data_IF_396615455663
#
_entry.id   IF_396615455663
#
_cell.length_a   1.000
_cell.length_b   1.000
_cell.length_c   1.000
_cell.angle_alpha   90.00
_cell.angle_beta   90.00
_cell.angle_gamma   90.00
#
_symmetry.space_group_name_H-M   'P 1'
#
loop_
_entity.id
_entity.type
_entity.pdbx_description
1 polymer ?
#
# COMPACT_ATOMS: atom_id res chain seq x y z
N UNK A 1 18.77 7.56 12.46
CA UNK A 1 17.20 7.19 11.50
C UNK A 1 16.44 6.70 12.51
N UNK A 2 14.80 6.99 12.35
CA UNK A 2 13.89 6.26 12.93
C UNK A 2 13.91 4.63 11.96
N UNK A 3 13.95 3.69 12.65
CA UNK A 3 13.59 2.17 11.77
C UNK A 3 12.15 2.11 11.03
N UNK A 4 12.38 1.79 9.71
CA UNK A 4 11.09 1.31 9.49
C UNK A 4 10.67 -0.06 10.25
N UNK A 5 9.64 -0.10 10.62
CA UNK A 5 9.35 -1.22 11.46
C UNK A 5 8.41 -1.82 10.84
N UNK A 6 7.74 -1.43 9.62
CA UNK A 6 7.06 -2.62 8.17
C UNK A 6 8.46 -3.19 7.74
N UNK A 7 9.71 -2.89 7.29
CA UNK A 7 10.72 -3.52 6.91
C UNK A 7 11.23 -4.54 7.81
N UNK A 8 11.55 -3.98 9.15
CA UNK A 8 11.82 -4.84 10.21
C UNK A 8 10.87 -5.94 10.18
N UNK A 9 9.56 -6.14 10.22
CA UNK A 9 8.41 -6.94 11.01
C UNK A 9 8.57 -8.18 9.37
N UNK A 10 8.67 -7.35 8.58
CA UNK A 10 8.90 -8.41 7.35
C UNK A 10 10.22 -8.95 7.35
N UNK A 11 11.18 -8.89 7.56
CA UNK A 11 12.62 -9.35 7.43
C UNK A 11 12.41 -10.60 8.87
N UNK A 12 11.80 -10.38 9.61
CA UNK A 12 11.42 -11.32 10.63
C UNK A 12 10.42 -12.00 10.51
N UNK A 13 9.81 -12.46 9.41
CA UNK A 13 9.04 -13.01 8.66
C UNK A 13 7.38 -12.70 9.33
N UNK A 14 6.92 -11.60 9.85
CA UNK A 14 6.32 -11.80 10.42
C UNK A 14 5.53 -10.87 9.18
N UNK A 15 3.53 -10.75 8.98
CA UNK A 15 2.53 -10.75 8.24
C UNK A 15 2.93 -8.81 8.51
N UNK A 16 2.79 -8.14 7.99
CA UNK A 16 2.27 -6.72 8.05
C UNK A 16 0.65 -6.45 8.03
N UNK A 17 -0.12 -6.03 8.46
CA UNK A 17 -1.51 -5.30 8.27
C UNK A 17 -1.74 -4.12 7.66
N UNK A 18 -1.55 -3.21 6.77
CA UNK A 18 -1.36 -2.32 6.24
C UNK A 18 -3.28 -1.89 6.14
N UNK A 19 -3.59 -0.75 6.72
CA UNK A 19 -4.49 0.01 6.07
C UNK A 19 -4.66 1.29 4.82
N UNK A 20 -5.43 1.81 4.14
CA UNK A 20 -5.85 2.04 3.24
C UNK A 20 -6.93 3.59 3.67
N UNK A 21 -6.02 4.46 3.00
CA UNK A 21 -6.57 5.95 3.24
C UNK A 21 -7.09 7.14 1.82
N UNK A 22 -8.12 6.87 1.59
CA UNK A 22 -8.81 7.45 0.72
C UNK A 22 -9.56 9.13 0.71
N UNK A 23 -10.20 9.11 2.09
CA UNK A 23 -10.25 10.95 2.05
C UNK A 23 -9.46 11.56 2.79
N UNK A 24 -9.17 12.94 1.94
CA UNK A 24 -8.49 14.09 2.59
C UNK A 24 -8.67 14.49 3.38
N UNK A 25 -8.49 13.82 4.31
CA UNK A 25 -8.93 14.25 6.01
C UNK A 25 -7.91 13.77 7.20
N UNK A 26 -7.12 14.63 7.60
CA UNK A 26 -6.36 14.23 9.32
C UNK A 26 -7.44 13.81 10.31
N UNK A 27 -8.24 14.20 10.15
CA UNK A 27 -9.10 13.26 11.29
C UNK A 27 -9.95 12.08 10.53
N UNK A 28 -9.96 11.23 9.64
CA UNK A 28 -9.96 9.89 9.02
C UNK A 28 -9.07 9.28 9.65
N UNK A 29 -7.25 10.35 8.89
CA UNK A 29 -6.29 9.74 9.69
C UNK A 29 -5.73 9.19 10.51
N UNK A 30 -6.54 10.30 11.55
CA UNK A 30 -6.23 10.06 12.98
C UNK A 30 -6.80 9.28 13.60
N UNK A 31 -8.60 8.82 13.34
CA UNK A 31 -9.10 8.06 13.58
C UNK A 31 -8.15 6.09 13.00
N UNK A 32 -7.93 6.09 11.80
CA UNK A 32 -7.32 5.13 11.60
C UNK A 32 -6.03 4.77 12.22
N UNK A 33 -5.24 5.72 12.49
CA UNK A 33 -4.17 5.52 13.10
C UNK A 33 -3.87 5.03 14.46
N UNK A 34 -5.20 5.37 14.86
CA UNK A 34 -5.54 4.66 16.35
C UNK A 34 -5.92 3.12 16.40
N UNK A 35 -6.44 2.46 15.30
CA UNK A 35 -7.14 1.04 15.39
C UNK A 35 -5.87 -0.31 15.41
N UNK A 36 -5.01 0.16 15.49
CA UNK A 36 -3.71 -0.79 15.56
C UNK A 36 -3.05 -1.61 14.00
N UNK A 37 -3.08 -0.48 13.57
CA UNK A 37 -2.71 -1.20 11.98
C UNK A 37 -0.94 -0.97 12.18
N UNK A 38 -0.26 -1.69 11.70
CA UNK A 38 1.46 -1.93 11.48
C UNK A 38 1.85 -0.87 10.42
N UNK A 39 0.91 0.02 9.45
CA UNK A 39 0.73 1.18 8.73
C UNK A 39 0.02 1.12 7.88
N UNK A 40 -0.05 3.11 7.56
CA UNK A 40 -1.12 2.94 6.90
C UNK A 40 -1.05 3.99 5.74
N UNK A 41 -1.28 3.59 4.63
CA UNK A 41 -1.13 3.96 2.90
C UNK A 41 -1.82 5.14 2.46
N UNK A 42 -1.40 6.36 1.98
CA UNK A 42 -2.75 7.52 1.82
C UNK A 42 -2.16 7.33 -0.08
N UNK A 43 -3.36 6.99 -0.54
CA UNK A 43 -3.53 6.72 -1.88
C UNK A 43 -3.85 8.11 -2.21
N UNK A 44 -2.93 8.24 -3.38
CA UNK A 44 -2.23 9.63 -4.33
C UNK A 44 -2.81 8.94 -5.74
N UNK A 45 -3.33 8.23 -6.17
CA UNK A 45 -3.57 7.54 -7.48
C UNK A 45 -5.17 7.50 -7.71
N UNK A 46 -5.80 6.81 -6.58
CA UNK A 46 -7.42 6.67 -6.63
C UNK A 46 -8.38 7.27 -5.72
N UNK A 47 -7.26 7.67 -4.32
CA UNK A 47 -7.83 8.17 -3.47
C UNK A 47 -8.04 9.95 -4.19
N UNK A 48 -8.89 10.07 -2.97
CA UNK A 48 -9.14 11.89 -3.54
C UNK A 48 -8.43 12.62 -2.60
N UNK A 49 -7.16 12.42 -3.17
CA UNK A 49 -5.57 12.86 -2.10
C UNK A 49 -5.17 13.28 -2.84
N UNK A 50 -4.58 14.74 -2.56
CA UNK A 50 -3.24 15.44 -3.16
C UNK A 50 -2.20 15.57 -2.24
N UNK A 51 -0.78 16.14 -3.06
CA UNK A 51 0.09 16.44 -2.10
C UNK A 51 -0.51 17.42 -1.23
N UNK A 52 -1.29 18.41 -1.09
CA UNK A 52 -1.92 19.48 -0.13
C UNK A 52 -2.42 18.53 0.97
N UNK A 53 -3.10 17.60 1.02
CA UNK A 53 -3.49 16.78 1.89
C UNK A 53 -2.33 15.84 2.26
N UNK A 54 -2.24 14.95 1.00
CA UNK A 54 -0.84 13.72 2.24
C UNK A 54 -0.37 14.46 2.99
N UNK A 55 0.52 15.54 2.67
CA UNK A 55 1.26 16.43 4.08
C UNK A 55 0.53 15.85 5.51
N UNK A 56 0.01 16.69 5.43
CA UNK A 56 -1.24 16.93 7.07
C UNK A 56 -1.75 15.59 7.69
N UNK A 57 -1.97 14.28 6.69
CA UNK A 57 -2.22 12.79 6.59
C UNK A 57 -0.83 11.83 7.07
N UNK A 58 0.01 13.03 6.76
CA UNK A 58 1.43 11.82 6.90
C UNK A 58 2.00 12.40 8.38
N UNK A 59 1.26 13.80 8.55
CA UNK A 59 2.02 14.36 10.07
C UNK A 59 0.94 13.65 11.16
N UNK A 60 0.00 13.66 10.91
CA UNK A 60 -1.46 12.88 12.04
C UNK A 60 -0.73 11.19 12.21
N UNK A 61 -0.89 10.56 10.97
CA UNK A 61 0.18 9.41 11.17
C UNK A 61 1.02 9.14 11.78
N UNK A 62 2.22 10.33 11.78
CA UNK A 62 3.21 10.00 12.34
C UNK A 62 3.23 10.62 13.77
N UNK A 63 2.33 10.74 14.58
CA UNK A 63 1.95 10.94 15.81
C UNK A 63 2.22 9.73 16.60
N UNK A 64 1.36 8.66 15.69
CA UNK A 64 1.15 7.25 16.45
C UNK A 64 2.68 6.35 16.05
N UNK A 65 2.38 5.04 16.41
CA UNK A 65 3.32 3.97 16.33
C UNK A 65 3.25 3.70 14.53
N UNK A 66 2.23 3.69 13.99
CA UNK A 66 1.81 3.53 12.83
C UNK A 66 2.78 4.27 12.30
N UNK A 67 3.51 3.23 10.52
CA UNK A 67 4.23 3.81 9.65
C UNK A 67 3.41 3.92 8.80
N UNK A 68 4.07 5.42 8.17
CA UNK A 68 3.38 6.25 7.11
C UNK A 68 3.77 5.73 5.71
N UNK A 69 2.73 5.24 4.70
CA UNK A 69 3.15 4.72 3.25
C UNK A 69 2.77 5.54 2.55
N UNK A 70 2.99 5.45 1.60
CA UNK A 70 2.00 5.96 0.07
C UNK A 70 1.95 4.99 -0.67
N UNK A 71 0.78 5.69 -1.34
CA UNK A 71 0.75 4.97 -3.27
C UNK A 71 1.09 6.72 -4.16
N UNK A 72 2.03 6.57 -4.87
CA UNK A 72 1.99 7.91 -5.76
C UNK A 72 0.96 7.69 -6.88
N UNK A 73 0.65 8.32 -7.53
CA UNK A 73 0.13 8.67 -8.81
C UNK A 73 0.03 7.57 -9.81
N UNK A 74 1.65 8.02 -10.27
CA UNK A 74 2.49 7.25 -11.16
C UNK A 74 4.01 6.71 -10.77
N UNK A 75 4.30 6.37 -11.48
CA UNK A 75 5.84 6.59 -11.57
C UNK A 75 6.24 7.80 -12.11
N UNK A 76 6.50 8.81 -11.34
CA UNK A 76 7.05 10.14 -11.64
C UNK A 76 8.21 10.66 -10.03
N UNK A 77 9.14 10.80 -10.38
CA UNK A 77 10.12 10.88 -9.72
C UNK A 77 10.00 12.42 -8.80
N UNK A 78 9.16 13.36 -9.65
CA UNK A 78 9.01 14.48 -8.38
C UNK A 78 8.22 14.77 -7.63
N UNK A 79 7.18 13.73 -8.08
CA UNK A 79 6.27 13.02 -6.64
C UNK A 79 6.63 12.17 -5.74
N UNK A 80 7.01 11.45 -6.22
CA UNK A 80 8.03 10.27 -5.47
C UNK A 80 9.11 11.13 -4.37
N UNK A 81 9.96 12.14 -5.01
CA UNK A 81 10.65 12.46 -3.99
C UNK A 81 9.98 13.72 -2.85
N UNK A 82 8.79 14.11 -3.51
CA UNK A 82 8.16 14.93 -2.95
C UNK A 82 7.67 14.66 -1.85
N UNK A 83 7.00 12.93 -1.84
CA UNK A 83 6.25 12.77 -0.56
C UNK A 83 7.14 11.96 0.31
N UNK A 84 8.28 11.53 -0.30
CA UNK A 84 9.28 11.61 0.96
C UNK A 84 9.86 12.32 1.53
N UNK A 85 10.27 13.43 0.93
CA UNK A 85 10.54 14.83 1.73
C UNK A 85 8.92 15.19 2.88
N UNK A 86 7.85 14.85 2.61
CA UNK A 86 7.15 14.61 3.43
C UNK A 86 7.18 13.75 4.78
N UNK A 87 8.00 13.40 4.43
CA UNK A 87 7.96 12.04 5.89
C UNK A 87 7.51 10.76 5.63
N UNK A 88 7.11 10.51 4.34
CA UNK A 88 6.46 8.98 4.23
C UNK A 88 8.47 8.16 4.09
N UNK A 89 7.83 6.74 4.51
CA UNK A 89 8.35 6.09 4.82
C UNK A 89 8.65 5.01 4.21
N UNK A 90 7.77 5.31 3.01
CA UNK A 90 7.78 4.30 2.21
C UNK A 90 6.77 3.93 1.10
N UNK A 91 7.53 3.57 -0.28
CA UNK A 91 6.32 3.96 -2.00
C UNK A 91 5.24 2.81 -2.06
N UNK A 92 4.94 3.00 -2.42
CA UNK A 92 3.95 1.72 -3.20
C UNK A 92 3.68 2.53 -4.77
N UNK A 93 4.25 1.94 -5.75
CA UNK A 93 3.99 2.34 -6.97
C UNK A 93 3.54 2.12 -7.92
N UNK A 94 2.59 2.40 -8.60
CA UNK A 94 1.45 1.67 -9.93
C UNK A 94 2.14 1.34 -10.33
N UNK A 95 1.40 0.25 -11.62
CA UNK A 95 1.69 0.00 -12.91
C UNK A 95 3.30 -0.26 -13.53
N UNK A 96 4.15 -0.87 -12.47
CA UNK A 96 5.86 -1.10 -12.74
C UNK A 96 5.45 -1.89 -14.09
N UNK A 97 6.24 -1.92 -15.18
CA UNK A 97 5.82 -2.89 -15.90
C UNK A 97 6.75 -3.61 -16.67
N UNK A 98 8.37 -2.98 -16.40
CA UNK A 98 9.60 -3.56 -16.86
C UNK A 98 10.37 -3.33 -16.01
N UNK A 99 11.97 -3.79 -16.20
CA UNK A 99 12.96 -3.08 -15.34
C UNK A 99 13.58 -1.86 -15.65
N UNK A 100 13.48 -0.94 -16.66
CA UNK A 100 13.69 0.08 -16.73
C UNK A 100 12.33 0.87 -15.79
N UNK A 101 10.94 0.93 -16.06
CA UNK A 101 10.83 1.60 -14.76
C UNK A 101 10.90 1.07 -13.18
N UNK A 102 11.33 -0.25 -12.97
CA UNK A 102 11.47 -0.50 -11.65
C UNK A 102 12.37 -0.01 -11.37
N UNK A 103 13.61 -0.07 -12.32
CA UNK A 103 15.25 1.31 -11.86
C UNK A 103 15.18 2.40 -11.94
N UNK A 104 13.73 2.86 -12.34
CA UNK A 104 13.42 4.49 -12.37
C UNK A 104 12.76 4.72 -11.14
N UNK A 105 11.63 4.12 -10.72
CA UNK A 105 11.15 3.77 -9.55
C UNK A 105 11.96 4.12 -8.17
N UNK A 106 13.25 2.96 -7.98
CA UNK A 106 14.25 2.95 -7.19
C UNK A 106 14.86 4.08 -7.20
N UNK A 107 15.55 4.52 -8.26
CA UNK A 107 16.30 5.44 -8.12
C UNK A 107 15.93 6.48 -7.56
N UNK A 108 14.89 7.14 -7.73
CA UNK A 108 13.69 8.15 -7.29
C UNK A 108 13.63 8.51 -5.96
N UNK A 109 13.90 7.11 -5.18
CA UNK A 109 13.60 6.95 -3.88
C UNK A 109 14.60 6.56 -3.28
N UNK A 110 15.82 7.03 -3.57
CA UNK A 110 17.37 6.47 -3.36
C UNK A 110 18.06 8.10 -3.35
N UNK A 111 19.04 8.37 -2.99
CA UNK A 111 20.34 9.23 -2.57
C UNK A 111 21.12 8.82 -3.29
N UNK A 112 22.14 9.56 -4.13
CA UNK A 112 23.38 8.74 -4.52
C UNK A 112 24.44 8.41 -3.52
N UNK A 113 25.05 7.36 -4.24
CA UNK A 113 25.46 7.04 -5.58
C UNK A 113 24.50 6.06 -5.90
N UNK A 114 23.81 5.79 -5.31
CA UNK A 114 22.73 4.39 -5.48
C UNK A 114 21.30 5.10 -6.78
N UNK A 115 20.48 6.10 -6.46
CA UNK A 115 20.11 6.62 -7.05
C UNK A 115 20.61 8.19 -7.57
N UNK A 116 18.95 8.84 -7.32
CA UNK A 116 19.06 10.49 -8.02
C UNK A 116 18.26 11.37 -7.37
N UNK A 117 17.54 10.63 -5.96
CA UNK A 117 16.71 11.58 -5.49
C UNK A 117 17.55 13.03 -4.82
N UNK A 118 17.36 14.01 -5.10
CA UNK A 118 17.54 15.50 -4.68
C UNK A 118 17.33 15.58 -2.77
N UNK A 119 18.53 16.04 -2.58
CA UNK A 119 18.39 16.06 -1.26
C UNK A 119 18.07 17.56 -0.55
N UNK A 120 16.47 17.33 0.39
CA UNK A 120 15.97 18.59 0.80
C UNK A 120 14.84 18.10 1.48
N UNK A 121 15.15 16.98 2.41
CA UNK A 121 14.08 16.30 3.13
C UNK A 121 13.64 16.89 4.54
N UNK A 122 13.07 17.88 4.20
CA UNK A 122 12.91 18.98 6.10
C UNK A 122 11.72 18.31 6.54
N UNK A 123 10.53 17.41 6.18
CA UNK A 123 10.10 16.58 7.34
C UNK A 123 10.78 15.40 7.32
N UNK A 124 11.24 14.53 6.34
CA UNK A 124 11.94 13.70 6.34
C UNK A 124 12.93 13.60 7.73
N UNK A 125 13.74 15.06 7.62
CA UNK A 125 15.03 15.23 9.38
C UNK A 125 13.64 14.94 10.28
N UNK A 126 13.26 16.00 10.51
CA UNK A 126 12.34 15.71 11.71
C UNK A 126 11.84 14.81 12.23
N UNK A 127 10.99 13.97 11.08
CA UNK A 127 10.36 12.55 11.98
C UNK A 127 11.30 11.55 11.38
N UNK A 128 12.62 11.31 10.96
CA UNK A 128 13.48 10.31 10.81
C UNK A 128 14.42 10.82 11.41
N UNK A 129 14.88 11.77 12.01
CA UNK A 129 16.26 11.95 12.46
C UNK A 129 17.11 12.63 11.63
N UNK A 130 18.41 13.24 12.13
CA UNK A 130 19.17 13.94 12.20
C UNK A 130 20.33 13.47 10.85
N UNK A 131 20.65 11.88 10.89
CA UNK A 131 20.82 10.94 10.28
C UNK A 131 20.19 10.42 9.26
N UNK A 132 18.89 10.81 9.01
CA UNK A 132 18.28 10.56 7.95
C UNK A 132 18.93 9.83 6.48
N UNK A 133 19.94 11.14 5.87
CA UNK A 133 20.58 10.89 4.95
C UNK A 133 21.97 9.57 4.66
N UNK A 134 21.87 9.16 5.66
CA UNK A 134 22.80 8.26 5.95
C UNK A 134 22.19 6.94 5.80
N UNK A 135 20.78 6.86 5.93
CA UNK A 135 20.16 5.28 6.65
C UNK A 135 18.75 5.59 5.40
N UNK A 136 18.52 6.52 4.86
CA UNK A 136 17.36 6.92 4.00
C UNK A 136 17.29 5.67 2.74
N UNK A 137 18.24 5.31 2.04
CA UNK A 137 18.49 4.58 1.11
C UNK A 137 17.94 2.84 1.32
N UNK A 138 18.31 2.27 2.64
CA UNK A 138 18.35 1.08 3.46
C UNK A 138 16.42 1.16 4.07
N UNK A 139 16.06 2.13 4.77
CA UNK A 139 14.79 2.21 5.28
C UNK A 139 13.70 2.55 4.90
N UNK A 140 14.00 3.68 3.83
CA UNK A 140 12.49 3.87 2.57
C UNK A 140 12.47 2.28 2.29
N UNK A 141 11.07 1.88 2.37
CA UNK A 141 10.05 0.74 1.34
C UNK A 141 9.86 0.76 0.26
N UNK A 142 10.50 -0.03 -0.71
CA UNK A 142 9.55 0.12 -2.13
C UNK A 142 9.43 -0.79 -3.18
N UNK A 143 8.11 -1.12 -2.65
CA UNK A 143 7.34 -1.40 -3.28
C UNK A 143 6.62 -1.38 -4.89
N UNK A 144 7.12 -2.02 -5.81
CA UNK A 144 6.87 -2.28 -7.31
C UNK A 144 5.12 -3.14 -7.49
N UNK A 145 4.57 -2.27 -8.01
CA UNK A 145 2.92 -3.10 -8.14
C UNK A 145 3.11 -3.57 -9.66
N UNK A 146 2.67 -4.95 -9.35
CA UNK A 146 2.84 -5.95 -10.71
C UNK A 146 1.27 -6.28 -10.83
N UNK A 147 0.77 -5.48 -11.82
CA UNK A 147 -0.86 -5.48 -12.26
C UNK A 147 -0.86 -5.09 -13.56
N UNK A 148 -0.13 -5.62 -14.46
CA UNK A 148 -0.06 -5.00 -15.98
C UNK A 148 0.20 -6.39 -16.91
N UNK A 149 -0.38 -6.79 -17.75
CA UNK A 149 -0.08 -7.70 -18.92
C UNK A 149 1.61 -8.13 -18.98
N UNK A 150 2.81 -6.77 -19.25
CA UNK A 150 4.18 -6.76 -19.69
C UNK A 150 4.52 -7.10 -18.47
N UNK A 151 4.22 -6.39 -16.74
CA UNK A 151 5.04 -7.50 -15.61
C UNK A 151 4.64 -8.67 -15.74
N UNK A 152 3.72 -9.16 -15.74
CA UNK A 152 3.41 -10.61 -16.16
C UNK A 152 4.60 -11.36 -16.73
N UNK A 153 5.10 -10.71 -17.93
CA UNK A 153 5.67 -11.45 -18.60
C UNK A 153 7.34 -11.21 -18.63
N UNK A 154 7.54 -10.36 -17.03
CA UNK A 154 8.72 -9.47 -17.09
C UNK A 154 8.61 -9.80 -15.23
N UNK A 155 8.31 -11.38 -14.61
CA UNK A 155 8.06 -10.79 -12.88
C UNK A 155 9.78 -10.79 -12.73
N UNK A 156 10.72 -11.92 -13.00
CA UNK A 156 12.52 -11.72 -12.97
C UNK A 156 12.49 -10.41 -13.00
N UNK A 157 12.60 -10.04 -14.41
CA UNK A 157 13.49 -8.42 -14.35
C UNK A 157 13.33 -7.81 -13.42
N UNK A 158 11.59 -7.00 -13.49
CA UNK A 158 11.26 -5.98 -12.06
C UNK A 158 11.98 -6.90 -10.66
N UNK A 159 11.70 -8.01 -10.50
CA UNK A 159 12.02 -8.67 -8.82
C UNK A 159 13.53 -8.62 -8.76
N UNK A 160 14.16 -8.58 -9.94
CA UNK A 160 15.70 -8.63 -9.77
C UNK A 160 16.29 -7.42 -10.17
N UNK A 161 15.37 -6.15 -9.63
CA UNK A 161 16.41 -4.95 -9.84
C UNK A 161 16.75 -4.74 -8.38
N UNK A 162 17.84 -4.18 -8.34
CA UNK A 162 18.45 -3.71 -7.04
C UNK A 162 17.85 -2.13 -6.38
N UNK A 163 17.17 -3.08 -5.44
CA UNK A 163 16.84 -1.76 -4.74
C UNK A 163 15.55 -2.21 -4.63
N UNK A 164 14.78 -2.61 -5.15
CA UNK A 164 13.42 -3.33 -5.06
C UNK A 164 13.20 -4.00 -3.48
N UNK A 165 12.43 -3.48 -2.52
CA UNK A 165 12.37 -4.04 -1.32
C UNK A 165 11.30 -5.69 -1.70
N UNK A 166 10.64 -4.89 -2.20
CA UNK A 166 9.41 -6.41 -2.70
C UNK A 166 8.46 -5.80 -4.12
N UNK A 167 7.27 -6.39 -4.04
CA UNK A 167 6.14 -6.21 -4.97
C UNK A 167 5.05 -6.52 -4.12
N UNK A 168 3.92 -4.99 -5.07
CA UNK A 168 2.59 -5.30 -4.48
C UNK A 168 1.28 -5.73 -5.57
N UNK A 169 0.77 -6.37 -5.39
CA UNK A 169 -0.27 -6.88 -6.56
C UNK A 169 -1.54 -6.06 -5.95
N UNK A 170 -2.13 -5.55 -7.34
CA UNK A 170 -3.54 -4.80 -7.43
C UNK A 170 -4.50 -5.80 -8.05
N UNK A 171 -5.26 -6.77 -7.46
CA UNK A 171 -5.72 -7.80 -8.00
C UNK A 171 -6.58 -7.75 -8.97
N UNK A 172 -7.38 -6.06 -8.94
CA UNK A 172 -8.25 -5.38 -10.14
C UNK A 172 -8.07 -5.00 -10.88
N UNK A 173 -6.64 -4.41 -11.19
CA UNK A 173 -5.96 -4.21 -12.49
C UNK A 173 -5.33 -5.47 -13.04
N UNK A 174 -5.00 -6.28 -12.24
CA UNK A 174 -4.30 -7.39 -12.82
C UNK A 174 -5.48 -8.32 -13.25
N UNK A 175 -6.25 -8.34 -12.74
CA UNK A 175 -7.77 -9.41 -13.68
C UNK A 175 -8.03 -8.36 -14.95
N UNK A 176 -7.86 -7.10 -15.29
CA UNK A 176 -8.10 -6.62 -16.01
C UNK A 176 -7.64 -6.98 -17.29
N UNK A 177 -6.44 -6.77 -16.80
CA UNK A 177 -4.88 -7.38 -17.49
C UNK A 177 -4.88 -8.42 -18.39
N UNK A 178 -5.42 -9.54 -17.97
CA UNK A 178 -5.69 -10.95 -18.29
C UNK A 178 -6.96 -11.08 -19.05
N UNK A 179 -7.87 -10.18 -18.93
CA UNK A 179 -9.35 -10.46 -19.40
C UNK A 179 -10.53 -10.45 -18.68
N UNK A 180 -10.43 -11.01 -17.61
CA UNK A 180 -11.25 -10.84 -16.49
C UNK A 180 -11.77 -9.33 -15.94
N UNK A 181 -13.42 -10.01 -15.03
CA UNK A 181 -13.50 -8.90 -14.13
C UNK A 181 -12.95 -8.48 -13.29
N UNK A 182 -12.80 -7.30 -12.76
CA UNK A 182 -12.01 -7.00 -11.83
C UNK A 182 -12.40 -6.90 -10.36
N UNK A 183 -11.82 -7.44 -9.04
CA UNK A 183 -11.82 -7.61 -8.02
C UNK A 183 -10.76 -7.46 -6.76
N UNK A 184 -10.92 -7.51 -5.63
CA UNK A 184 -10.12 -7.83 -4.93
C UNK A 184 -9.99 -9.51 -4.50
N UNK A 185 -10.82 -9.89 -4.11
CA UNK A 185 -11.06 -11.53 -3.37
C UNK A 185 -10.82 -12.41 -4.98
N UNK A 186 -9.78 -12.78 -5.01
CA UNK A 186 -10.11 -14.09 -6.12
C UNK A 186 -10.72 -15.16 -6.00
N UNK A 187 -11.34 -15.71 -6.32
CA UNK A 187 -11.83 -17.00 -6.42
C UNK A 187 -10.35 -18.16 -6.80
N UNK A 188 -10.24 -19.23 -6.33
CA UNK A 188 -9.66 -19.87 -7.00
C UNK A 188 -9.41 -21.07 -8.05
N UNK A 189 -10.77 -20.92 -8.63
CA UNK A 189 -11.02 -21.11 -9.98
C UNK A 189 -10.56 -20.25 -11.33
N UNK A 190 -9.93 -18.92 -10.62
CA UNK A 190 -9.81 -17.62 -11.59
C UNK A 190 -8.27 -17.94 -12.12
N UNK A 191 -8.35 -17.34 -13.41
CA UNK A 191 -7.13 -16.86 -13.49
C UNK A 191 -5.91 -16.29 -12.97
N UNK A 192 -7.12 -15.63 -12.61
CA UNK A 192 -6.38 -13.97 -11.81
C UNK A 192 -5.82 -14.35 -10.44
N UNK A 193 -6.70 -15.73 -9.77
CA UNK A 193 -5.94 -16.43 -8.35
C UNK A 193 -4.57 -17.02 -9.24
N UNK A 194 -4.54 -17.53 -10.16
CA UNK A 194 -2.97 -18.81 -10.55
C UNK A 194 -2.39 -17.92 -10.62
N UNK A 195 -2.54 -16.07 -11.52
CA UNK A 195 -1.29 -15.34 -11.17
C UNK A 195 -0.95 -14.92 -10.20
N UNK A 196 -1.96 -14.71 -9.13
CA UNK A 196 -1.16 -13.80 -8.08
C UNK A 196 -0.43 -14.92 -7.18
N UNK A 197 -0.74 -16.15 -7.20
CA UNK A 197 0.46 -17.24 -6.72
C UNK A 197 1.62 -17.52 -7.74
N UNK A 198 1.94 -17.28 -8.85
CA UNK A 198 2.93 -17.23 -9.51
C UNK A 198 3.67 -16.10 -9.53
N UNK A 199 2.74 -14.84 -8.72
CA UNK A 199 3.82 -13.80 -8.75
C UNK A 199 4.22 -13.83 -7.12
N UNK A 200 3.44 -14.37 -6.71
CA UNK A 200 4.32 -14.95 -4.88
C UNK A 200 5.21 -15.63 -4.81
N UNK A 201 5.61 -17.01 -6.14
CA UNK A 201 6.59 -17.59 -6.31
C UNK A 201 7.79 -16.86 -6.82
N UNK A 202 7.74 -16.34 -7.55
CA UNK A 202 8.45 -15.14 -8.20
C UNK A 202 9.16 -14.52 -7.36
N UNK A 203 8.49 -14.06 -6.74
CA UNK A 203 8.81 -13.09 -5.40
C UNK A 203 9.72 -13.47 -3.85
N UNK A 204 9.58 -14.94 -3.89
CA UNK A 204 9.63 -15.99 -3.07
C UNK A 204 11.27 -16.32 -3.92
N UNK A 205 11.29 -16.75 -5.02
CA UNK A 205 12.58 -16.75 -6.01
C UNK A 205 13.66 -15.82 -5.18
N UNK A 206 13.03 -14.61 -6.25
CA UNK A 206 13.92 -13.36 -5.61
C UNK A 206 14.30 -12.50 -4.65
N UNK A 207 13.32 -13.53 -3.42
CA UNK A 207 13.99 -12.82 -1.97
C UNK A 207 13.22 -12.10 -1.30
N UNK A 208 12.54 -11.21 -2.10
CA UNK A 208 11.91 -9.89 -2.04
C UNK A 208 10.53 -10.58 -1.15
N UNK A 209 9.70 -9.15 -0.63
CA UNK A 209 8.69 -8.99 0.20
C UNK A 209 7.80 -9.13 -0.80
N UNK A 210 6.28 -9.86 -0.44
CA UNK A 210 4.89 -9.32 -1.45
C UNK A 210 3.67 -9.46 -0.64
N UNK A 211 3.78 -8.03 -1.30
CA UNK A 211 2.45 -7.47 -0.96
C UNK A 211 0.91 -8.11 -1.56
N UNK A 212 -0.15 -7.09 -1.45
CA UNK A 212 -1.13 -7.70 -1.63
C UNK A 212 -2.26 -7.05 -1.35
N UNK A 213 -3.24 -6.04 -1.90
CA UNK A 213 -4.81 -5.76 -1.75
C UNK A 213 -5.62 -6.72 -1.58
N UNK A 214 -6.41 -6.93 -0.38
CA UNK A 214 -7.44 -7.89 0.08
C UNK A 214 -8.78 -6.67 0.13
N UNK A 215 -9.88 -7.43 -0.68
CA UNK A 215 -11.17 -7.25 -0.18
C UNK A 215 -11.89 -7.56 1.79
N UNK A 216 -11.49 -8.87 2.27
CA UNK A 216 -12.37 -9.20 3.27
C UNK A 216 -10.49 -9.66 3.73
N UNK A 217 -11.42 -9.76 5.46
CA UNK A 217 -10.10 -10.04 6.42
C UNK A 217 -9.89 -11.86 6.24
N UNK A 218 -10.53 -12.23 6.06
CA UNK A 218 -10.64 -13.69 5.86
C UNK A 218 -9.35 -14.15 4.45
N UNK A 219 -10.18 -13.15 3.41
CA UNK A 219 -8.91 -13.19 2.59
C UNK A 219 -7.39 -13.00 2.58
N UNK A 220 -7.21 -12.18 2.79
CA UNK A 220 -5.62 -11.17 3.30
C UNK A 220 -5.50 -12.26 4.48
N UNK A 221 -6.06 -12.90 5.26
CA UNK A 221 -6.04 -14.08 6.21
C UNK A 221 -4.98 -15.45 5.19
N UNK A 222 -6.20 -15.86 4.56
CA UNK A 222 -5.95 -16.79 3.81
C UNK A 222 -4.24 -16.36 2.82
N UNK A 223 -4.01 -15.18 1.84
CA UNK A 223 -2.93 -15.06 1.65
C UNK A 223 -1.50 -14.83 2.62
N UNK A 224 -2.18 -14.19 3.94
CA UNK A 224 -0.83 -14.36 4.73
C UNK A 224 -0.24 -16.43 4.71
N UNK A 225 -1.28 -16.84 4.81
CA UNK A 225 -1.17 -18.40 4.55
C UNK A 225 -0.63 -19.11 3.52
N UNK A 226 -0.30 -18.57 2.65
CA UNK A 226 0.14 -18.54 1.18
C UNK A 226 1.60 -17.91 1.31
N UNK A 227 1.77 -17.09 2.39
CA UNK A 227 3.40 -16.89 2.40
C UNK A 227 3.27 -15.61 2.01
N UNK A 228 2.39 -14.36 1.96
CA UNK A 228 2.53 -12.79 1.42
C UNK A 228 3.00 -12.36 2.64
N UNK A 229 3.43 -11.56 3.01
CA UNK A 229 4.11 -10.68 3.95
C UNK A 229 3.17 -9.38 4.41
N UNK A 230 2.88 -9.24 3.56
CA UNK A 230 2.38 -7.10 3.30
C UNK A 230 1.23 -7.31 2.85
N UNK A 231 0.07 -7.34 3.65
CA UNK A 231 -1.63 -7.47 3.29
C UNK A 231 -1.85 -5.87 3.64
N UNK A 232 -2.81 -5.59 2.49
CA UNK A 232 -3.68 -4.48 2.59
C UNK A 232 -5.57 -5.04 2.55
N UNK A 233 -5.90 -4.40 3.81
CA UNK A 233 -7.25 -4.03 3.85
C UNK A 233 -8.21 -3.37 4.64
N UNK A 234 -8.95 -2.95 4.26
CA UNK A 234 -9.98 -1.57 4.81
C UNK A 234 -9.56 -0.35 4.58
N UNK A 235 -9.98 0.17 3.50
CA UNK A 235 -10.29 1.57 3.47
C UNK A 235 -11.30 2.04 4.32
N UNK A 236 -10.17 3.47 4.51
CA UNK A 236 -11.14 4.72 5.88
C UNK A 236 -12.93 4.61 5.01
N UNK A 237 -12.86 5.28 3.64
CA UNK A 237 -14.44 5.56 2.97
C UNK A 237 -15.62 4.26 3.23
N UNK A 238 -14.70 2.93 2.86
CA UNK A 238 -15.20 1.96 3.04
C UNK A 238 -15.87 1.30 4.07
N UNK A 239 -15.35 1.40 5.24
CA UNK A 239 -15.52 0.95 6.74
C UNK A 239 -16.75 2.30 6.99
N UNK A 240 -16.35 3.76 6.91
CA UNK A 240 -17.51 4.45 7.06
C UNK A 240 -18.89 4.41 6.27
N UNK A 241 -18.55 4.01 4.76
CA UNK A 241 -20.06 3.39 4.11
C UNK A 241 -20.59 2.00 4.98
N UNK A 242 -19.76 1.54 5.17
CA UNK A 242 -20.39 0.47 5.72
C UNK A 242 -21.15 0.33 6.94
N UNK A 243 -20.38 0.95 7.85
CA UNK A 243 -20.97 1.49 9.20
C UNK A 243 -22.41 1.94 8.98
N UNK A 244 -22.37 3.12 8.35
CA UNK A 244 -23.47 4.22 8.05
C UNK A 244 -24.65 3.39 7.46
N UNK A 245 -24.14 2.38 6.72
CA UNK A 245 -25.41 1.45 5.79
C UNK A 245 -25.98 0.77 6.84
N UNK A 246 -25.14 -0.05 7.36
CA UNK A 246 -25.84 -1.20 9.09
C UNK A 246 -26.64 -0.07 9.53
N UNK A 247 -26.40 0.92 10.14
CA UNK A 247 -26.80 1.90 11.20
C UNK A 247 -28.44 2.16 10.94
N UNK A 248 -28.46 2.36 8.61
CA UNK A 248 -29.63 2.90 8.41
C UNK A 248 -30.22 1.45 8.20
N UNK A 249 -29.79 0.71 7.92
CA UNK A 249 -30.36 -0.49 7.48
C UNK A 249 -31.38 -1.08 9.10
N UNK A 250 -30.14 -1.49 9.90
CA UNK A 250 -31.19 -1.71 11.38
C UNK A 250 -32.36 -0.92 11.71
N UNK A 251 -32.12 0.68 11.66
CA UNK A 251 -33.05 1.56 11.93
C UNK A 251 -34.22 1.49 11.06
N UNK A 252 -34.04 1.47 10.17
CA UNK A 252 -35.44 1.31 9.15
C UNK A 252 -35.88 0.14 9.05
N UNK A 253 -35.60 -1.33 9.44
CA UNK A 253 -36.18 -2.96 9.29
C UNK A 253 -36.55 -2.31 10.75
N UNK A 254 -36.36 -1.64 11.60
CA UNK A 254 -37.05 -1.95 13.39
C UNK A 254 -38.51 -0.78 12.96
N UNK A 255 -38.28 -0.03 11.92
CA UNK A 255 -39.22 1.36 11.92
C UNK A 255 -40.62 0.11 11.14
N UNK A 256 -40.24 -0.31 9.71
CA UNK A 256 -41.02 -1.40 9.24
C UNK A 256 -41.99 -2.16 10.00
N UNK A 257 -41.34 -2.85 10.91
CA UNK A 257 -41.32 -4.12 11.77
C UNK A 257 -42.37 -3.33 12.69
N UNK A 258 -42.59 -2.52 13.24
CA UNK A 258 -43.85 -1.67 14.11
C UNK A 258 -44.68 -0.78 13.20
N UNK A 259 -44.66 -0.72 11.93
CA UNK A 259 -45.86 -0.50 10.99
C UNK A 259 -46.26 -1.18 10.94
N UNK A 260 -45.89 -2.47 10.78
CA UNK A 260 -46.50 -4.38 10.25
C UNK A 260 -47.11 -4.92 12.00
N UNK A 261 -47.49 -4.19 12.87
CA UNK A 261 -47.36 -4.75 14.06
C UNK A 261 -48.72 -3.87 15.06
N UNK A 262 -49.12 -2.85 13.83
CA UNK A 262 -50.18 -1.53 14.06
C UNK A 262 -51.31 -1.97 13.48
N UNK A 263 -51.49 -3.19 12.70
CA UNK A 263 -52.32 -3.16 11.74
C UNK A 263 -53.15 -4.52 12.05
#
# INVERSE_FOLDING_TARGET
MRKNKVKQMMAEGKPVVNGWLQIPSTVSAEVMAHQGWDSLTVDMQHGLVDYTNALPMLQTISSTDVTPLARVNWNEPGQIMKILDAGCYGIICPMVSNKEEAERFVQACMYPPRGYRSFGPVRGLIYGGADYADHANDEILKLAMVETKESLDKLDEIMSTDGVDGIYIGPADLSLAIGEKPGFDRPEDTKAYSEILRILEHAKKNNIFAGIHNGTPEYAQKMIDKGFNFVTIGADQRAMSAGAKAIVEKMKGSISKKESETY
#
